data_IF_828913748373
#
_entry.id   IF_828913748373
#
_cell.length_a   1.000
_cell.length_b   1.000
_cell.length_c   1.000
_cell.angle_alpha   90.00
_cell.angle_beta   90.00
_cell.angle_gamma   90.00
#
_symmetry.space_group_name_H-M   'P 1'
#
loop_
_entity.id
_entity.type
_entity.pdbx_description
1 polymer ?
#
# COMPACT_ATOMS: atom_id res chain seq x y z
N UNK A 1 15.78 -64.10 42.01
CA UNK A 1 14.91 -63.66 41.21
C UNK A 1 15.26 -61.97 40.58
N UNK A 2 15.44 -61.82 39.54
CA UNK A 2 15.70 -60.43 39.43
C UNK A 2 15.10 -59.60 39.23
N UNK A 3 14.70 -58.12 39.98
CA UNK A 3 14.52 -57.31 40.19
C UNK A 3 14.91 -55.92 39.24
N UNK A 4 15.41 -56.02 38.69
CA UNK A 4 16.24 -55.03 38.29
C UNK A 4 16.48 -54.84 36.45
N UNK A 5 15.67 -54.33 35.79
CA UNK A 5 15.25 -54.41 34.29
C UNK A 5 14.31 -53.20 34.08
N UNK A 6 13.25 -52.61 34.47
CA UNK A 6 12.61 -51.44 33.67
C UNK A 6 13.03 -50.35 33.45
N UNK A 7 14.02 -49.92 34.17
CA UNK A 7 14.71 -48.75 34.41
C UNK A 7 15.13 -48.18 32.82
N UNK A 8 16.37 -49.41 32.37
CA UNK A 8 16.98 -49.08 30.85
C UNK A 8 16.03 -48.27 30.04
N UNK A 9 14.84 -49.08 29.55
CA UNK A 9 14.16 -48.81 28.87
C UNK A 9 13.05 -47.51 28.90
N UNK A 10 12.71 -47.06 30.19
CA UNK A 10 12.59 -45.43 30.27
C UNK A 10 13.37 -44.63 30.29
N UNK A 11 14.62 -44.63 30.38
CA UNK A 11 15.50 -43.75 30.02
C UNK A 11 15.74 -43.44 28.13
N UNK A 12 15.94 -45.07 27.38
CA UNK A 12 15.82 -44.89 26.45
C UNK A 12 14.50 -44.58 25.15
N UNK A 13 13.39 -44.73 26.22
CA UNK A 13 12.41 -43.61 25.92
C UNK A 13 12.45 -41.90 26.08
N UNK A 14 13.00 -41.77 27.36
CA UNK A 14 12.49 -40.22 27.22
C UNK A 14 13.92 -39.84 26.54
N UNK A 15 15.18 -39.98 25.84
CA UNK A 15 15.85 -40.10 25.38
C UNK A 15 15.33 -39.51 24.13
N UNK A 16 14.41 -40.71 23.24
CA UNK A 16 13.88 -40.73 21.95
C UNK A 16 12.78 -39.44 22.06
N UNK A 17 12.05 -39.53 22.67
CA UNK A 17 10.84 -38.00 22.91
C UNK A 17 11.61 -37.08 23.16
N UNK A 18 12.97 -36.88 23.72
CA UNK A 18 13.56 -35.36 23.78
C UNK A 18 14.03 -35.35 22.66
N UNK A 19 14.91 -36.02 21.66
CA UNK A 19 15.14 -36.37 20.61
C UNK A 19 14.00 -35.46 19.60
N UNK A 20 13.02 -36.34 19.79
CA UNK A 20 11.64 -35.97 18.92
C UNK A 20 11.37 -34.73 19.19
N UNK A 21 10.98 -34.07 20.46
CA UNK A 21 10.95 -32.38 20.65
C UNK A 21 12.10 -32.04 20.11
N UNK A 22 13.24 -31.65 20.29
CA UNK A 22 14.16 -31.22 19.90
C UNK A 22 14.07 -31.31 18.36
N UNK A 23 14.10 -32.13 17.59
CA UNK A 23 14.38 -31.77 16.33
C UNK A 23 12.37 -31.02 15.93
N UNK A 24 11.83 -31.89 16.18
CA UNK A 24 10.36 -30.77 15.56
C UNK A 24 10.44 -29.91 15.67
N UNK A 25 10.89 -28.49 17.19
CA UNK A 25 10.96 -27.60 17.33
C UNK A 25 12.00 -26.72 16.50
N UNK A 26 13.37 -27.41 16.39
CA UNK A 26 14.67 -27.11 15.84
C UNK A 26 14.24 -26.82 14.68
N UNK A 27 13.34 -27.89 13.60
CA UNK A 27 12.68 -27.52 12.08
C UNK A 27 11.87 -26.87 12.12
N UNK A 28 10.70 -26.48 13.42
CA UNK A 28 9.90 -25.27 13.20
C UNK A 28 10.29 -24.35 13.18
N UNK A 29 11.56 -23.74 14.12
CA UNK A 29 12.42 -22.30 14.16
C UNK A 29 12.96 -21.75 12.87
N UNK A 30 13.20 -23.20 11.89
CA UNK A 30 13.99 -22.88 10.82
C UNK A 30 13.18 -22.35 9.58
N UNK A 31 11.95 -23.57 9.70
CA UNK A 31 11.14 -23.37 8.21
C UNK A 31 9.58 -23.01 8.46
N UNK A 32 9.38 -22.30 9.95
CA UNK A 32 7.89 -21.85 10.25
C UNK A 32 8.54 -20.26 9.38
N UNK A 33 7.11 -19.71 8.94
CA UNK A 33 6.67 -18.79 8.38
C UNK A 33 7.27 -17.28 9.04
N UNK A 34 7.44 -17.12 10.38
CA UNK A 34 8.52 -16.37 10.92
C UNK A 34 10.40 -17.20 11.61
N UNK A 35 10.22 -17.84 10.87
CA UNK A 35 11.60 -18.42 11.24
C UNK A 35 13.12 -17.92 10.84
N UNK A 36 13.98 -17.95 11.01
CA UNK A 36 15.06 -17.34 10.46
C UNK A 36 15.61 -17.32 9.06
N UNK A 37 14.91 -18.42 8.27
CA UNK A 37 14.61 -17.92 6.68
C UNK A 37 13.47 -17.17 5.73
N UNK A 38 12.53 -16.80 6.49
CA UNK A 38 11.73 -16.11 6.32
C UNK A 38 11.58 -14.45 5.98
N UNK A 39 13.27 -13.92 7.26
CA UNK A 39 13.38 -12.80 7.33
C UNK A 39 13.88 -11.75 6.18
N UNK A 40 14.56 -12.89 5.13
CA UNK A 40 14.92 -11.97 3.80
C UNK A 40 14.02 -11.63 2.96
N UNK A 41 12.95 -12.10 3.01
CA UNK A 41 11.32 -11.73 2.40
C UNK A 41 10.75 -10.87 3.06
N UNK A 42 10.90 -11.04 4.38
CA UNK A 42 9.82 -9.77 5.01
C UNK A 42 10.76 -8.47 4.91
N UNK A 43 12.02 -8.56 5.29
CA UNK A 43 12.70 -7.38 4.85
C UNK A 43 12.86 -6.47 3.24
N UNK A 44 12.32 -7.31 2.99
CA UNK A 44 12.52 -6.84 1.28
C UNK A 44 10.95 -6.47 0.79
N UNK A 45 10.10 -6.94 1.94
CA UNK A 45 9.04 -6.31 1.81
C UNK A 45 8.28 -5.30 2.10
N UNK A 46 9.20 -4.86 3.54
CA UNK A 46 9.20 -4.05 4.13
C UNK A 46 10.32 -2.60 3.17
N UNK A 47 11.09 -2.89 2.97
CA UNK A 47 11.86 -1.91 1.73
C UNK A 47 10.70 -1.42 0.70
N UNK A 48 10.10 -2.22 0.18
CA UNK A 48 9.12 -1.99 -0.80
C UNK A 48 7.60 -0.83 -0.40
N UNK A 49 7.10 -1.74 0.70
CA UNK A 49 6.43 -1.16 1.54
C UNK A 49 6.68 0.71 1.54
N UNK A 50 7.55 0.87 2.19
CA UNK A 50 8.24 2.01 2.67
C UNK A 50 8.00 2.69 0.96
N UNK A 51 9.67 2.44 0.36
CA UNK A 51 9.03 2.84 -1.31
C UNK A 51 7.86 3.40 -1.79
N UNK A 52 6.90 2.21 -1.71
CA UNK A 52 5.80 2.78 -2.56
C UNK A 52 4.90 3.83 -1.55
N UNK A 53 5.45 4.34 0.08
CA UNK A 53 4.58 4.91 1.08
C UNK A 53 5.38 6.67 0.69
N UNK A 54 6.68 6.66 0.06
CA UNK A 54 7.54 7.33 0.06
C UNK A 54 6.96 8.76 -1.13
N UNK A 55 6.50 7.34 -2.45
CA UNK A 55 6.35 8.00 -3.81
C UNK A 55 4.70 8.89 -3.42
N UNK A 56 3.99 7.77 -2.89
CA UNK A 56 2.43 8.00 -2.52
C UNK A 56 2.32 9.51 -1.73
N UNK A 57 3.10 9.19 -0.75
CA UNK A 57 3.68 10.75 0.18
C UNK A 57 3.79 11.77 -0.91
N UNK A 58 4.97 11.48 -1.32
CA UNK A 58 5.69 12.92 -2.81
C UNK A 58 4.14 12.97 -3.71
N UNK A 59 3.37 12.57 -3.83
CA UNK A 59 2.44 12.74 -5.03
C UNK A 59 1.41 13.18 -4.24
N UNK A 60 0.99 13.10 -2.89
CA UNK A 60 -0.51 13.79 -1.94
C UNK A 60 0.12 15.14 -1.78
N UNK A 61 1.84 15.44 -1.14
CA UNK A 61 1.79 16.63 -1.19
C UNK A 61 2.37 17.63 -2.48
N UNK A 62 2.42 16.98 -3.59
CA UNK A 62 1.79 18.16 -4.51
C UNK A 62 0.77 18.46 -5.17
N UNK A 63 -0.40 17.07 -4.96
CA UNK A 63 -1.24 17.44 -5.04
C UNK A 63 -2.21 18.46 -4.01
N UNK A 64 -1.06 17.97 -2.88
CA UNK A 64 -1.83 19.11 -1.73
C UNK A 64 -1.57 20.36 -1.90
N UNK A 65 -0.29 20.81 -2.52
CA UNK A 65 0.03 22.03 -3.16
C UNK A 65 -0.39 22.60 -4.01
N UNK A 66 -1.02 22.19 -5.04
CA UNK A 66 -1.90 22.29 -6.10
C UNK A 66 -3.61 22.78 -5.94
N UNK A 67 -3.82 21.82 -5.18
CA UNK A 67 -5.31 22.26 -4.18
C UNK A 67 -4.93 23.00 -3.53
N UNK A 68 -4.08 23.51 -3.19
CA UNK A 68 -3.76 24.75 -2.19
C UNK A 68 -3.85 26.16 -2.58
N UNK A 69 -2.90 25.95 -4.16
CA UNK A 69 -2.96 27.26 -5.11
C UNK A 69 -4.63 27.47 -5.69
N UNK A 70 -5.14 26.21 -5.60
CA UNK A 70 -6.70 26.39 -6.17
C UNK A 70 -7.46 27.07 -4.99
N UNK A 71 -7.29 26.80 -3.61
CA UNK A 71 -8.40 26.62 -2.43
C UNK A 71 -7.72 28.15 -2.09
N UNK A 72 -6.67 28.94 -1.82
CA UNK A 72 -6.93 30.29 -1.74
C UNK A 72 -7.07 30.95 -1.75
N UNK A 73 -8.10 30.85 -2.92
CA UNK A 73 -8.88 31.64 -3.31
C UNK A 73 -10.23 30.87 -3.74
N UNK A 74 -11.52 31.68 -3.50
CA UNK A 74 -12.96 30.86 -3.87
C UNK A 74 -12.62 30.72 -5.50
N UNK A 75 -13.18 29.62 -6.16
CA UNK A 75 -13.22 29.83 -7.25
C UNK A 75 -13.60 30.62 -7.93
N UNK A 76 -13.10 31.38 -8.69
CA UNK A 76 -13.65 32.40 -9.17
C UNK A 76 -15.33 32.31 -9.76
N UNK A 77 -15.87 33.07 -9.71
CA UNK A 77 -17.41 33.25 -9.38
C UNK A 77 -18.01 33.29 -11.21
N UNK A 78 -16.67 33.45 -12.06
CA UNK A 78 -16.47 34.18 -13.54
C UNK A 78 -16.00 32.92 -14.22
N UNK A 79 -14.91 32.15 -13.38
CA UNK A 79 -14.71 30.58 -14.07
C UNK A 79 -15.37 29.35 -14.04
N UNK A 80 -16.34 30.07 -12.78
CA UNK A 80 -17.66 28.94 -12.73
C UNK A 80 -18.65 29.16 -13.32
N UNK A 81 -19.11 30.78 -13.82
CA UNK A 81 -19.87 30.79 -14.44
C UNK A 81 -19.49 30.20 -16.21
N UNK A 82 -18.24 30.53 -17.07
CA UNK A 82 -17.99 30.11 -17.85
C UNK A 82 -17.87 28.36 -17.95
N UNK A 83 -17.20 28.12 -16.92
CA UNK A 83 -17.79 26.81 -17.41
C UNK A 83 -18.83 25.91 -17.48
N UNK A 84 -19.50 26.42 -16.23
CA UNK A 84 -20.88 26.47 -16.72
C UNK A 84 -21.76 26.76 -18.13
N UNK A 85 -21.35 27.99 -18.23
CA UNK A 85 -22.33 28.46 -19.67
C UNK A 85 -21.37 26.95 -20.81
N UNK A 86 -20.01 26.86 -20.84
CA UNK A 86 -19.62 26.42 -21.54
C UNK A 86 -19.98 24.95 -21.83
N UNK A 87 -19.89 24.25 -20.69
CA UNK A 87 -20.05 22.35 -20.97
C UNK A 87 -21.78 22.28 -20.60
N UNK A 88 -22.06 23.04 -19.74
CA UNK A 88 -23.25 22.92 -19.11
C UNK A 88 -24.84 23.75 -19.74
N UNK A 89 -24.23 24.64 -20.89
CA UNK A 89 -25.69 25.09 -21.70
C UNK A 89 -26.10 26.22 -20.75
N UNK A 90 -25.17 26.42 -19.71
CA UNK A 90 -26.62 27.22 -18.34
C UNK A 90 -26.23 29.00 -18.67
N UNK A 91 -26.74 29.07 -20.41
CA UNK A 91 -27.14 30.70 -19.98
C UNK A 91 -27.99 31.34 -20.00
N UNK A 92 -27.95 32.64 -19.90
CA UNK A 92 -29.28 33.55 -19.33
C UNK A 92 -29.87 34.05 -20.85
N UNK A 93 -31.02 34.36 -20.56
CA UNK A 93 -32.27 34.76 -21.73
C UNK A 93 -31.49 35.67 -22.59
N UNK A 94 -30.77 36.62 -22.06
CA UNK A 94 -30.36 37.33 -23.02
C UNK A 94 -28.86 37.21 -23.19
N UNK A 95 -28.38 35.69 -23.39
CA UNK A 95 -26.57 35.93 -23.50
C UNK A 95 -26.64 35.66 -24.73
N UNK A 96 -25.71 36.20 -25.30
CA UNK A 96 -25.21 36.13 -27.38
C UNK A 96 -24.16 34.70 -26.89
N UNK A 97 -24.25 34.14 -27.77
CA UNK A 97 -23.48 32.80 -28.62
C UNK A 97 -22.96 33.26 -29.46
N UNK A 98 -20.97 33.78 -29.83
CA UNK A 98 -20.52 33.92 -31.03
C UNK A 98 -19.59 32.85 -31.22
N UNK A 99 -20.05 31.98 -32.05
CA UNK A 99 -19.07 31.09 -32.66
C UNK A 99 -18.19 31.61 -33.49
N UNK A 100 -16.91 31.69 -34.11
CA UNK A 100 -15.78 32.34 -34.43
C UNK A 100 -15.20 30.77 -35.49
N UNK A 101 -15.51 31.00 -36.65
CA UNK A 101 -14.66 29.88 -36.96
C UNK A 101 -12.68 30.10 -37.19
N UNK A 102 -12.29 29.17 -36.96
CA UNK A 102 -11.07 29.75 -36.73
C UNK A 102 -9.84 29.62 -37.94
N UNK A 103 -10.91 28.79 -39.09
CA UNK A 103 -10.30 29.21 -40.23
C UNK A 103 -10.01 30.09 -40.95
N UNK A 104 -10.83 31.60 -40.27
CA UNK A 104 -10.36 32.83 -40.65
C UNK A 104 -9.97 33.55 -39.79
N UNK A 105 -9.46 32.92 -38.95
CA UNK A 105 -7.84 33.72 -38.41
C UNK A 105 -6.62 33.50 -39.27
N UNK A 106 -5.78 34.62 -39.51
CA UNK A 106 -5.46 34.43 -40.17
C UNK A 106 -3.85 34.74 -39.17
N UNK A 107 -3.75 33.80 -38.84
CA UNK A 107 -2.25 33.85 -37.92
C UNK A 107 -0.83 33.75 -38.87
#
# INVERSE_FOLDING_TARGET
MTVIARKPMAFLGSFVLLGAIVTFFGFHIVSGDRGLLARPGLELKIVQAEEHLALLTKHQRFLQQRIGLLRSGFVDADMLAETARAELGLYGPNDVIVSIDLSDLKF
#
